data_IF_316696540653
#
_entry.id   IF_316696540653
#
_cell.length_a   1.000
_cell.length_b   1.000
_cell.length_c   1.000
_cell.angle_alpha   90.00
_cell.angle_beta   90.00
_cell.angle_gamma   90.00
#
_symmetry.space_group_name_H-M   'P 1'
#
loop_
_entity.id
_entity.type
_entity.pdbx_description
1 polymer ?
#
# COMPACT_ATOMS: atom_id res chain seq x y z
N UNK A 1 21.03 -2.18 16.67
CA UNK A 1 22.67 -2.82 16.82
C UNK A 1 23.63 -2.15 17.74
N UNK A 2 24.51 -1.48 16.47
CA UNK A 2 25.65 -0.40 16.66
C UNK A 2 25.06 0.31 18.37
N UNK A 3 24.12 1.16 18.42
CA UNK A 3 23.83 1.94 19.31
C UNK A 3 23.58 1.22 20.81
N UNK A 4 22.92 0.48 20.63
CA UNK A 4 22.41 -0.42 22.30
C UNK A 4 23.09 -2.01 22.43
N UNK A 5 23.88 -2.58 21.71
CA UNK A 5 24.60 -3.45 21.41
C UNK A 5 23.72 -4.48 21.62
N UNK A 6 22.75 -4.73 20.77
CA UNK A 6 21.90 -6.34 21.12
C UNK A 6 21.65 -6.56 19.65
N UNK A 7 22.29 -7.71 19.26
CA UNK A 7 21.96 -8.32 18.01
C UNK A 7 21.03 -9.22 17.93
N UNK A 8 19.90 -8.50 17.07
CA UNK A 8 18.93 -9.49 16.77
C UNK A 8 18.71 -10.67 15.83
N UNK A 9 19.20 -9.97 14.91
CA UNK A 9 19.39 -11.07 13.61
C UNK A 9 20.53 -11.99 13.48
N UNK A 10 21.45 -12.08 14.19
CA UNK A 10 22.27 -12.65 14.73
C UNK A 10 23.53 -12.72 13.23
N UNK A 11 24.04 -11.82 12.49
CA UNK A 11 25.01 -11.39 11.70
C UNK A 11 25.97 -10.57 12.31
N UNK A 12 27.00 -10.85 11.32
CA UNK A 12 28.33 -9.70 11.72
C UNK A 12 28.53 -8.42 11.79
N UNK A 13 27.21 -7.31 10.94
CA UNK A 13 26.85 -6.29 10.57
C UNK A 13 25.58 -5.79 11.25
N UNK A 14 25.52 -4.36 11.63
CA UNK A 14 24.70 -4.10 12.39
C UNK A 14 24.10 -3.06 11.37
N UNK A 15 22.84 -4.06 11.11
CA UNK A 15 22.35 -3.05 9.62
C UNK A 15 20.83 -2.01 10.58
N UNK A 16 20.43 -1.55 9.30
CA UNK A 16 19.52 -0.52 10.09
C UNK A 16 18.01 -1.30 9.56
N UNK A 17 17.89 -2.36 10.59
CA UNK A 17 16.73 -3.28 10.72
C UNK A 17 15.56 -2.84 10.94
N UNK A 18 14.58 -2.97 10.14
CA UNK A 18 13.12 -2.97 10.48
C UNK A 18 12.65 -3.78 11.02
N UNK A 19 12.07 -4.35 12.64
CA UNK A 19 11.06 -4.43 13.16
C UNK A 19 10.03 -3.93 14.04
N UNK A 20 9.27 -4.75 13.84
CA UNK A 20 7.74 -4.79 15.03
C UNK A 20 7.80 -5.47 16.20
N UNK A 21 7.99 -4.67 17.58
CA UNK A 21 7.40 -5.57 18.53
C UNK A 21 6.39 -5.77 18.76
N UNK A 22 5.78 -6.41 18.76
CA UNK A 22 4.36 -6.72 19.69
C UNK A 22 4.71 -6.64 21.61
N UNK A 23 4.66 -5.55 22.13
CA UNK A 23 4.27 -5.62 23.73
C UNK A 23 3.50 -6.32 24.58
N UNK A 24 2.33 -6.90 23.79
CA UNK A 24 1.40 -7.81 24.61
C UNK A 24 1.82 -9.17 25.10
N UNK A 25 2.87 -9.86 24.36
CA UNK A 25 3.21 -11.24 24.21
C UNK A 25 4.74 -11.34 25.14
N UNK A 26 4.31 -11.59 26.68
CA UNK A 26 5.80 -11.51 27.40
C UNK A 26 5.90 -13.37 27.47
N UNK A 27 7.31 -13.34 26.34
CA UNK A 27 7.58 -14.33 26.31
C UNK A 27 8.04 -15.35 25.09
N UNK A 28 6.98 -14.16 23.46
CA UNK A 28 7.35 -14.87 22.05
C UNK A 28 9.08 -14.53 21.94
N UNK A 29 9.21 -15.15 21.85
CA UNK A 29 11.21 -15.18 20.36
C UNK A 29 10.48 -14.37 19.50
N UNK A 30 11.14 -13.77 19.24
CA UNK A 30 11.43 -13.36 18.01
C UNK A 30 11.03 -14.32 17.00
N UNK A 31 10.63 -14.30 16.11
CA UNK A 31 10.39 -14.94 14.79
C UNK A 31 10.35 -14.69 13.71
N UNK A 32 11.69 -14.72 13.28
CA UNK A 32 11.77 -14.02 11.37
C UNK A 32 12.06 -15.58 11.05
N UNK A 33 10.67 -15.92 9.60
CA UNK A 33 11.19 -17.11 8.79
C UNK A 33 11.23 -16.55 7.33
N UNK A 34 12.33 -15.90 7.38
CA UNK A 34 12.38 -15.66 6.02
C UNK A 34 14.20 -16.47 5.93
N UNK A 35 14.06 -17.02 4.61
CA UNK A 35 15.61 -17.70 4.25
C UNK A 35 16.91 -16.87 4.08
N UNK A 36 18.16 -17.57 4.05
CA UNK A 36 18.84 -16.99 4.08
C UNK A 36 19.20 -15.25 3.45
N UNK A 37 18.44 -14.32 3.28
CA UNK A 37 18.20 -13.06 3.03
C UNK A 37 17.60 -12.59 4.11
N UNK A 38 17.99 -11.90 5.06
CA UNK A 38 17.54 -10.80 6.45
C UNK A 38 16.97 -9.59 5.66
N UNK A 39 16.59 -9.05 4.26
CA UNK A 39 16.27 -7.69 3.76
C UNK A 39 15.42 -8.42 2.64
N UNK A 40 14.19 -7.13 3.05
CA UNK A 40 13.17 -7.38 1.76
C UNK A 40 13.27 -6.08 0.96
N UNK A 41 13.12 -5.85 -0.39
CA UNK A 41 13.70 -4.25 -0.48
C UNK A 41 12.12 -3.62 -0.39
N UNK A 42 11.91 -2.28 0.41
CA UNK A 42 10.42 -1.80 0.73
C UNK A 42 10.41 -0.21 -0.08
N UNK A 43 9.71 0.08 -1.22
CA UNK A 43 9.61 1.33 -1.19
C UNK A 43 8.71 2.29 -0.35
N UNK A 44 7.65 1.85 0.41
CA UNK A 44 6.91 2.55 0.72
C UNK A 44 6.42 1.66 2.09
N UNK A 45 6.18 2.34 3.49
CA UNK A 45 6.06 2.02 4.24
C UNK A 45 4.54 2.87 5.36
N UNK A 46 3.69 2.32 6.50
CA UNK A 46 3.14 2.99 7.18
C UNK A 46 2.89 2.12 8.04
N UNK A 47 1.90 2.39 9.71
CA UNK A 47 1.52 1.89 10.58
C UNK A 47 0.29 1.86 9.85
N UNK A 48 -0.59 0.44 10.07
CA UNK A 48 -2.14 0.26 9.62
C UNK A 48 -2.75 1.33 10.71
N UNK A 49 -3.79 2.32 10.48
CA UNK A 49 -4.46 2.48 11.20
C UNK A 49 -5.59 1.98 11.94
N UNK A 50 -6.18 1.02 11.64
CA UNK A 50 -6.87 -0.02 11.98
C UNK A 50 -6.71 -0.93 13.24
N UNK A 51 -5.53 -2.17 12.79
CA UNK A 51 -4.96 -2.77 13.68
C UNK A 51 -3.83 -2.06 14.61
N UNK A 52 -3.55 -2.03 16.05
CA UNK A 52 -2.53 -1.84 16.84
C UNK A 52 -1.47 -3.31 16.07
N UNK A 53 -0.32 -2.96 16.05
CA UNK A 53 0.65 -4.13 15.88
C UNK A 53 1.08 -4.31 14.11
N UNK A 54 -0.11 -3.82 13.42
CA UNK A 54 0.27 -4.28 12.21
C UNK A 54 1.01 -3.15 11.50
N UNK A 55 1.59 -3.44 10.36
CA UNK A 55 2.01 -2.15 9.38
C UNK A 55 1.82 -2.42 8.10
N UNK A 56 2.04 -1.81 7.42
CA UNK A 56 1.60 -1.45 5.59
C UNK A 56 2.75 -1.27 5.37
N UNK A 57 3.27 -2.23 3.54
CA UNK A 57 4.08 -1.80 2.77
C UNK A 57 4.24 -2.08 1.48
N UNK A 58 4.48 -1.52 0.74
CA UNK A 58 4.86 -1.31 -0.57
C UNK A 58 6.36 -2.11 -1.19
N UNK A 59 6.32 -3.63 -1.04
CA UNK A 59 7.64 -4.45 -0.98
C UNK A 59 7.56 -4.83 -2.75
N UNK A 60 9.19 -4.47 -3.15
CA UNK A 60 9.77 -4.45 -4.72
C UNK A 60 9.93 -5.93 -5.08
N UNK A 61 9.55 -6.12 -6.51
CA UNK A 61 9.45 -7.53 -7.05
C UNK A 61 10.46 -7.74 -7.26
N UNK A 62 11.47 -6.89 -7.43
CA UNK A 62 13.42 -7.22 -7.10
C UNK A 62 13.36 -7.88 -5.80
N UNK A 63 12.90 -7.90 -4.76
CA UNK A 63 13.35 -8.64 -3.24
C UNK A 63 13.36 -10.05 -3.26
N UNK A 64 11.95 -10.35 -4.59
CA UNK A 64 11.55 -12.11 -4.56
C UNK A 64 12.65 -12.24 -6.26
N UNK A 65 12.40 -11.74 -7.09
CA UNK A 65 13.34 -12.20 -8.55
C UNK A 65 12.26 -12.30 -9.22
N UNK A 66 10.81 -12.14 -8.88
CA UNK A 66 9.45 -12.40 -9.46
C UNK A 66 8.86 -11.45 -9.69
N UNK A 67 8.53 -11.13 -11.27
CA UNK A 67 7.02 -10.05 -11.75
C UNK A 67 6.35 -10.92 -11.65
N UNK A 68 5.29 -10.41 -9.95
CA UNK A 68 4.30 -10.51 -10.29
C UNK A 68 2.88 -9.84 -10.88
N UNK A 69 3.51 -8.42 -10.84
CA UNK A 69 2.17 -7.94 -11.59
C UNK A 69 1.90 -7.74 -13.31
N UNK A 70 2.76 -8.71 -13.87
CA UNK A 70 3.28 -9.34 -15.00
C UNK A 70 3.37 -8.62 -16.46
N UNK A 71 3.99 -7.46 -16.22
CA UNK A 71 4.63 -6.30 -16.77
C UNK A 71 5.67 -6.46 -17.23
N UNK A 72 5.90 -7.14 -17.28
CA UNK A 72 7.86 -7.09 -17.95
C UNK A 72 8.94 -6.89 -17.14
N UNK A 73 8.82 -6.18 -16.36
CA UNK A 73 10.23 -5.78 -15.35
C UNK A 73 10.02 -6.37 -13.52
N UNK A 74 10.77 -5.54 -13.21
CA UNK A 74 10.78 -5.94 -11.80
C UNK A 74 11.12 -4.98 -10.93
N UNK A 75 10.94 -3.42 -11.63
CA UNK A 75 11.02 -2.42 -10.72
C UNK A 75 9.79 -1.86 -9.83
N UNK A 76 8.94 -2.51 -9.73
CA UNK A 76 7.36 -2.00 -9.28
C UNK A 76 7.29 -2.98 -8.26
N UNK A 77 6.51 -1.97 -7.09
CA UNK A 77 6.10 -2.33 -6.04
C UNK A 77 4.98 -2.76 -5.88
N UNK A 78 4.86 -3.22 -4.81
CA UNK A 78 3.40 -4.31 -4.89
C UNK A 78 2.52 -4.01 -3.14
N UNK A 79 1.96 -3.86 -3.39
CA UNK A 79 0.91 -3.45 -1.96
C UNK A 79 0.84 -4.62 -1.32
N UNK A 80 0.73 -4.70 0.53
CA UNK A 80 1.11 -5.65 0.90
C UNK A 80 0.39 -5.23 2.35
N UNK A 81 -0.53 -6.14 3.19
CA UNK A 81 -1.18 -6.02 4.44
C UNK A 81 -0.23 -7.21 5.09
N UNK A 82 0.51 -6.98 5.78
CA UNK A 82 1.47 -7.86 6.58
C UNK A 82 0.82 -8.56 7.89
N UNK A 83 0.53 -9.85 8.05
CA UNK A 83 0.24 -10.32 9.13
C UNK A 83 0.61 -11.64 9.60
N UNK A 84 0.71 -11.86 11.18
CA UNK A 84 1.05 -12.67 11.73
C UNK A 84 0.99 -13.99 11.71
N UNK A 85 1.23 -15.27 11.01
CA UNK A 85 0.86 -16.22 10.51
C UNK A 85 1.43 -17.42 11.29
N UNK A 86 1.13 -18.55 11.33
CA UNK A 86 1.48 -20.06 11.74
C UNK A 86 2.31 -20.57 13.01
N UNK A 87 3.06 -21.81 13.10
CA UNK A 87 3.96 -21.61 14.14
C UNK A 87 5.10 -22.13 13.79
N UNK A 88 6.17 -22.07 13.86
CA UNK A 88 6.14 -20.43 14.58
C UNK A 88 5.66 -19.39 13.44
N UNK A 89 5.55 -18.26 14.81
CA UNK A 89 4.59 -17.05 13.69
C UNK A 89 5.66 -16.61 12.86
N UNK A 90 5.27 -16.56 11.95
CA UNK A 90 5.67 -16.07 10.43
C UNK A 90 5.06 -14.51 10.14
N UNK A 91 5.74 -13.83 9.77
CA UNK A 91 5.33 -12.69 9.35
C UNK A 91 5.01 -12.79 7.41
N UNK A 92 3.74 -12.96 7.31
CA UNK A 92 3.57 -13.33 5.80
C UNK A 92 3.32 -11.86 5.42
N UNK A 93 3.35 -11.95 3.92
CA UNK A 93 2.76 -10.40 3.17
C UNK A 93 1.94 -10.16 2.15
N UNK A 94 1.12 -10.81 2.20
CA UNK A 94 0.02 -10.91 1.17
C UNK A 94 -0.39 -10.10 0.62
N UNK A 95 -0.47 -9.76 -0.54
CA UNK A 95 -0.64 -8.73 -2.04
C UNK A 95 -1.13 -8.88 -2.59
N UNK A 96 -1.41 -7.67 -3.64
CA UNK A 96 -2.41 -7.79 -4.56
C UNK A 96 -0.83 -7.35 -6.13
N UNK A 97 -1.67 -7.92 -6.97
CA UNK A 97 -0.41 -8.35 -8.16
C UNK A 97 -0.72 -7.04 -8.89
N UNK A 98 -0.27 -5.36 -8.88
CA UNK A 98 -0.38 -4.38 -9.13
C UNK A 98 0.15 -3.52 -9.10
N UNK A 99 0.81 -2.81 -9.99
CA UNK A 99 2.59 -2.21 -9.63
C UNK A 99 1.31 -0.33 -8.43
N UNK A 100 2.26 -0.49 -7.39
CA UNK A 100 1.74 0.94 -6.89
C UNK A 100 2.97 2.06 -6.82
N UNK A 101 2.43 3.48 -6.63
CA UNK A 101 3.53 4.48 -6.93
C UNK A 101 4.68 4.10 -5.98
N UNK A 102 5.61 4.10 -6.47
CA UNK A 102 7.01 3.93 -6.27
C UNK A 102 7.01 5.72 -5.08
N UNK A 103 7.75 5.49 -3.83
CA UNK A 103 7.32 6.14 -2.80
C UNK A 103 5.97 6.79 -2.87
N UNK A 104 5.09 6.81 -2.86
CA UNK A 104 3.85 7.31 -2.95
C UNK A 104 2.25 6.23 -2.61
N UNK A 105 2.65 4.80 -1.83
CA UNK A 105 1.47 3.80 -2.56
C UNK A 105 0.49 4.21 -1.59
N UNK A 106 0.95 5.56 -0.49
CA UNK A 106 -0.04 5.65 0.05
C UNK A 106 -1.36 4.28 0.86
N UNK A 107 -0.86 3.70 1.24
CA UNK A 107 -1.40 2.23 1.52
C UNK A 107 -2.31 2.54 3.23
N UNK A 108 -3.70 2.15 2.60
CA UNK A 108 -4.35 2.62 4.40
C UNK A 108 -5.42 1.89 4.37
N UNK A 109 -5.95 0.91 5.40
CA UNK A 109 -7.34 0.44 5.32
C UNK A 109 -8.29 0.99 6.82
N UNK A 110 -8.94 0.80 6.34
CA UNK A 110 -10.89 0.87 6.38
C UNK A 110 -11.69 -0.16 6.26
N UNK A 111 -12.53 0.05 7.53
CA UNK A 111 -13.93 -1.50 7.61
C UNK A 111 -13.24 -2.65 6.69
N UNK A 112 -11.95 -3.44 7.58
CA UNK A 112 -11.48 -4.80 6.69
C UNK A 112 -10.95 -4.29 5.12
N UNK A 113 -10.86 -3.22 4.16
CA UNK A 113 -10.80 -2.85 2.99
C UNK A 113 -9.24 -2.21 3.18
N UNK A 114 -8.29 -2.72 2.00
CA UNK A 114 -7.26 -1.79 1.61
C UNK A 114 -7.64 -0.66 0.58
N UNK A 115 -6.84 0.32 0.98
CA UNK A 115 -7.28 1.46 0.34
C UNK A 115 -5.40 1.75 -0.61
N UNK A 116 -5.14 1.88 -2.25
CA UNK A 116 -3.59 2.22 -2.31
C UNK A 116 -3.60 2.74 -3.36
N UNK A 117 -2.39 3.60 -3.84
CA UNK A 117 -2.61 4.20 -5.04
C UNK A 117 -1.85 3.15 -6.37
N UNK A 118 -2.83 2.53 -7.22
CA UNK A 118 -2.07 2.29 -8.25
C UNK A 118 -1.19 3.26 -9.19
N UNK A 119 -0.10 2.82 -9.88
CA UNK A 119 0.62 3.81 -10.71
C UNK A 119 0.56 3.07 -12.35
N UNK A 120 -0.38 3.72 -13.03
CA UNK A 120 -0.50 2.87 -14.24
C UNK A 120 0.97 2.71 -15.33
N UNK A 121 1.70 4.06 -15.01
CA UNK A 121 2.93 3.97 -15.43
C UNK A 121 4.23 3.01 -15.18
N UNK A 122 4.23 3.10 -13.87
CA UNK A 122 4.94 1.40 -13.28
C UNK A 122 4.00 0.13 -13.44
N UNK A 123 2.76 0.24 -13.78
CA UNK A 123 2.49 -1.11 -14.32
C UNK A 123 2.25 -1.48 -15.71
N UNK A 124 2.68 -0.15 -16.28
CA UNK A 124 2.36 -0.35 -18.06
C UNK A 124 0.93 -0.68 -18.40
N UNK A 125 0.11 -0.15 -17.84
CA UNK A 125 -1.65 -0.93 -18.05
C UNK A 125 -2.31 0.73 -17.66
N UNK A 126 -3.25 1.16 -18.57
CA UNK A 126 -3.90 2.44 -18.96
C UNK A 126 -5.54 1.26 -18.40
N UNK A 127 -5.66 1.69 -16.97
CA UNK A 127 -6.67 1.27 -15.87
C UNK A 127 -7.81 1.88 -16.44
N UNK A 128 -8.06 3.38 -16.67
CA UNK A 128 -8.95 4.28 -16.72
C UNK A 128 -9.16 4.45 -18.56
N UNK A 129 -8.92 3.80 -18.92
CA UNK A 129 -9.02 3.62 -20.82
C UNK A 129 -9.14 5.03 -21.55
N UNK A 130 -8.25 6.12 -20.57
CA UNK A 130 -8.42 7.43 -21.51
C UNK A 130 -7.17 7.40 -22.69
N UNK A 131 -5.99 6.45 -22.76
CA UNK A 131 -5.30 6.99 -23.58
C UNK A 131 -3.88 7.24 -22.60
N UNK A 132 -4.16 7.90 -21.62
CA UNK A 132 -2.64 8.17 -21.12
C UNK A 132 -2.45 6.85 -19.82
N UNK A 133 -1.39 6.58 -19.45
CA UNK A 133 -0.68 5.56 -19.08
C UNK A 133 0.50 6.49 -17.64
N UNK A 134 -0.11 7.61 -17.48
CA UNK A 134 0.42 8.19 -15.84
C UNK A 134 -0.40 8.54 -14.97
N UNK A 135 -1.79 8.13 -15.01
CA UNK A 135 -2.53 8.60 -13.83
C UNK A 135 -2.27 7.31 -12.68
N UNK A 136 -2.67 7.92 -11.40
CA UNK A 136 -2.71 7.54 -10.30
C UNK A 136 -4.54 7.14 -9.71
N UNK A 137 -4.15 5.74 -9.98
CA UNK A 137 -5.95 4.93 -9.24
C UNK A 137 -5.78 4.67 -8.29
N UNK A 138 -6.96 5.14 -7.74
CA UNK A 138 -7.50 4.79 -6.32
C UNK A 138 -8.23 3.29 -6.55
N UNK A 139 -7.36 2.28 -5.87
CA UNK A 139 -7.92 1.06 -5.77
C UNK A 139 -7.91 0.22 -4.21
N UNK A 140 -9.15 0.01 -4.34
CA UNK A 140 -9.83 -1.07 -3.30
C UNK A 140 -9.52 -2.67 -2.75
N UNK A 141 -9.41 -2.99 -1.97
CA UNK A 141 -9.28 -4.36 -1.72
C UNK A 141 -10.02 -4.64 -0.83
N UNK A 142 -10.79 -5.80 -0.95
CA UNK A 142 -11.28 -6.44 0.54
C UNK A 142 -10.63 -7.47 1.01
N UNK A 143 -9.93 -6.85 2.42
CA UNK A 143 -8.72 -7.78 3.25
C UNK A 143 -9.40 -9.27 3.59
N UNK A 144 -10.72 -9.84 3.78
CA UNK A 144 -11.34 -10.74 4.01
C UNK A 144 -11.02 -11.91 2.95
N UNK A 145 -11.08 -11.31 1.79
CA UNK A 145 -10.78 -12.49 0.58
C UNK A 145 -12.19 -12.70 -0.21
N UNK A 146 -13.05 -11.70 0.22
CA UNK A 146 -15.15 -11.81 -0.16
C UNK A 146 -14.74 -11.16 -1.90
N UNK A 147 -14.05 -9.64 -2.23
CA UNK A 147 -14.16 -9.46 -3.34
C UNK A 147 -13.04 -9.05 -4.38
N UNK A 148 -13.55 -8.91 -5.65
CA UNK A 148 -12.24 -8.39 -6.27
C UNK A 148 -11.62 -6.98 -6.33
N UNK A 149 -10.31 -6.64 -6.34
CA UNK A 149 -10.15 -5.30 -6.37
C UNK A 149 -11.26 -4.76 -7.39
N UNK A 150 -11.81 -3.18 -6.71
CA UNK A 150 -12.07 -2.40 -7.95
C UNK A 150 -11.30 -0.59 -7.47
N UNK A 151 -11.28 -0.32 -8.95
CA UNK A 151 -10.70 0.88 -9.06
C UNK A 151 -12.08 2.25 -8.39
N UNK A 152 -11.77 2.96 -8.05
CA UNK A 152 -12.78 4.23 -7.30
C UNK A 152 -12.77 5.53 -7.59
N UNK A 153 -11.27 5.49 -8.32
CA UNK A 153 -11.33 6.76 -9.06
C UNK A 153 -9.67 7.09 -9.48
N UNK A 154 -9.16 8.39 -9.37
CA UNK A 154 -8.59 8.92 -9.96
C UNK A 154 -7.69 9.85 -9.18
N UNK A 155 -6.63 10.17 -8.66
CA UNK A 155 -5.84 10.24 -7.56
C UNK A 155 -4.71 11.39 -8.13
N UNK A 156 -4.93 12.31 -6.94
CA UNK A 156 -4.04 13.55 -6.90
C UNK A 156 -2.28 12.99 -6.94
N UNK A 157 -1.07 13.69 -6.95
CA UNK A 157 0.23 13.13 -6.92
C UNK A 157 0.48 14.04 -5.29
N UNK A 158 -0.61 13.85 -4.32
CA UNK A 158 -0.09 14.51 -3.22
C UNK A 158 0.78 13.48 -2.23
N UNK A 159 1.64 13.18 -1.10
CA UNK A 159 2.04 12.33 -0.96
C UNK A 159 1.61 12.38 0.83
N UNK A 160 0.23 11.34 0.49
CA UNK A 160 -0.28 11.31 1.62
C UNK A 160 -0.91 9.59 1.44
N UNK A 161 -2.11 9.48 2.55
CA UNK A 161 -2.42 8.05 2.36
C UNK A 161 -3.58 8.74 1.21
N UNK A 162 -3.55 7.22 0.67
CA UNK A 162 -4.22 7.59 -0.36
C UNK A 162 -6.06 7.98 -0.53
N UNK A 163 -6.50 7.54 0.72
CA UNK A 163 -7.86 8.05 0.95
C UNK A 163 -7.69 8.21 2.60
N UNK A 164 -8.50 9.15 3.09
CA UNK A 164 -8.94 9.54 4.40
C UNK A 164 -10.08 8.89 5.14
N UNK A 165 -10.44 9.15 6.33
CA UNK A 165 -11.56 8.34 6.74
C UNK A 165 -11.92 9.07 8.03
N UNK A 166 -13.56 9.25 8.89
CA UNK A 166 -13.84 9.74 10.06
C UNK A 166 -12.87 9.13 10.91
N UNK A 167 -12.45 9.96 11.71
CA UNK A 167 -12.11 9.41 13.26
C UNK A 167 -13.06 8.63 13.78
N UNK A 168 -12.46 7.46 14.69
CA UNK A 168 -13.63 6.61 15.82
C UNK A 168 -13.59 5.50 15.03
N UNK A 169 -13.91 4.37 16.14
CA UNK A 169 -13.70 2.67 15.47
C UNK A 169 -14.66 2.20 14.68
N UNK A 170 -15.21 3.29 13.86
CA UNK A 170 -16.44 2.60 12.70
C UNK A 170 -16.85 4.02 12.10
N UNK A 171 -15.59 4.28 11.15
CA UNK A 171 -15.62 5.23 10.16
C UNK A 171 -17.05 4.81 9.16
N UNK A 172 -17.86 5.70 8.56
CA UNK A 172 -18.68 5.26 8.15
C UNK A 172 -18.28 5.56 6.02
N UNK A 173 -17.10 6.88 5.95
CA UNK A 173 -16.83 6.81 4.36
C UNK A 173 -15.64 6.82 4.37
N UNK A 174 -15.13 6.84 3.17
CA UNK A 174 -13.89 7.35 2.91
C UNK A 174 -14.01 8.36 2.09
N UNK A 175 -13.12 9.46 2.28
CA UNK A 175 -12.78 10.77 1.31
C UNK A 175 -11.40 11.16 0.62
N UNK A 176 -11.13 11.18 -0.43
CA UNK A 176 -10.25 11.67 -1.41
C UNK A 176 -10.14 12.51 -2.51
N UNK A 177 -9.02 12.96 -2.76
CA UNK A 177 -8.77 13.94 -3.50
C UNK A 177 -8.47 13.29 -4.90
N UNK A 178 -9.60 13.78 -5.69
CA UNK A 178 -9.25 13.53 -6.94
C UNK A 178 -8.99 14.48 -8.20
N UNK A 179 -8.11 13.87 -8.93
CA UNK A 179 -7.10 14.96 -9.97
C UNK A 179 -8.12 14.90 -11.29
N UNK A 180 -9.07 16.08 -11.85
CA UNK A 180 -9.51 16.21 -12.57
C UNK A 180 -9.25 16.13 -14.11
N UNK A 181 -8.14 16.49 -14.40
CA UNK A 181 -7.45 16.46 -15.36
C UNK A 181 -7.08 15.21 -15.84
N UNK A 182 -7.30 13.76 -14.75
CA UNK A 182 -6.82 12.69 -15.53
C UNK A 182 -8.49 12.03 -15.70
N UNK A 183 -9.53 12.69 -15.10
CA UNK A 183 -10.65 11.98 -15.07
C UNK A 183 -11.42 12.51 -17.17
N UNK A 184 -11.11 11.10 -17.89
CA UNK A 184 -11.36 10.91 -19.05
C UNK A 184 -10.25 11.77 -19.95
N UNK A 185 -10.10 11.38 -21.41
CA UNK A 185 -9.16 11.85 -22.03
C UNK A 185 -8.73 13.64 -22.02
N UNK A 186 -9.58 14.30 -21.54
CA UNK A 186 -9.39 15.93 -21.73
C UNK A 186 -9.22 15.68 -20.37
N UNK A 187 -9.94 15.42 -19.22
CA UNK A 187 -10.36 15.91 -18.18
C UNK A 187 -11.76 16.07 -17.79
N UNK A 188 -11.81 15.72 -16.80
CA UNK A 188 -13.66 16.41 -16.43
C UNK A 188 -13.45 17.36 -15.49
N UNK A 189 -14.12 18.35 -15.32
CA UNK A 189 -14.82 19.57 -14.37
C UNK A 189 -15.66 18.57 -13.56
N UNK A 190 -15.27 18.30 -12.40
CA UNK A 190 -15.92 17.46 -11.26
C UNK A 190 -16.22 17.92 -10.76
N UNK A 191 -16.37 18.88 -10.10
CA UNK A 191 -16.44 20.30 -8.90
C UNK A 191 -17.56 21.68 -9.90
N UNK A 192 -17.72 21.84 -11.24
CA UNK A 192 -18.25 22.65 -11.42
C UNK A 192 -18.07 24.32 -11.89
N UNK A 193 -16.93 24.38 -11.26
CA UNK A 193 -16.31 25.53 -11.55
C UNK A 193 -15.64 26.28 -12.73
N UNK A 194 -16.01 25.22 -14.09
CA UNK A 194 -15.26 25.60 -15.66
C UNK A 194 -14.26 25.32 -15.96
N UNK A 195 -13.69 24.48 -15.29
CA UNK A 195 -12.08 23.82 -15.87
C UNK A 195 -11.90 22.42 -15.54
N UNK A 196 -11.17 21.76 -15.63
CA UNK A 196 -10.34 20.35 -14.54
C UNK A 196 -9.09 20.19 -14.69
N UNK A 197 -8.50 21.58 -13.98
CA UNK A 197 -7.05 21.85 -13.94
C UNK A 197 -6.75 21.53 -12.47
N UNK A 198 -7.84 21.46 -11.71
CA UNK A 198 -8.18 21.60 -10.04
C UNK A 198 -8.04 20.14 -9.45
N UNK A 199 -8.36 20.03 -8.05
CA UNK A 199 -8.04 18.75 -7.44
C UNK A 199 -9.96 18.77 -7.09
N UNK A 200 -10.65 17.76 -7.26
CA UNK A 200 -11.99 17.71 -6.21
C UNK A 200 -11.87 16.82 -5.09
N UNK A 201 -12.90 16.77 -4.25
CA UNK A 201 -13.32 16.05 -2.98
C UNK A 201 -14.36 14.95 -3.22
N UNK A 202 -13.70 13.63 -3.58
CA UNK A 202 -14.62 12.63 -4.10
C UNK A 202 -15.28 11.39 -2.14
N UNK A 203 -16.36 11.46 -1.86
CA UNK A 203 -16.06 10.27 -0.81
C UNK A 203 -16.90 8.98 -1.15
N UNK A 204 -16.81 8.37 -0.17
CA UNK A 204 -17.63 6.80 -0.77
C UNK A 204 -17.83 6.10 0.68
N UNK A 205 -19.03 5.42 0.88
CA UNK A 205 -19.60 4.55 2.11
C UNK A 205 -18.23 3.50 2.45
N UNK A 206 -17.92 3.29 3.12
CA UNK A 206 -17.79 1.90 3.77
C UNK A 206 -18.39 1.16 3.48
N UNK A 207 -18.90 -0.30 3.15
CA UNK A 207 -19.84 -1.00 3.02
C UNK A 207 -19.62 -2.06 4.82
#
# INVERSE_FOLDING_TARGET
EAADNMDYDGDVADNKFLGVFDPNLPGAGWNFDQGASTFIQVSWMARDPEVTGRFLAAIKEISTGVDRNNDGDLADSIPTFPYEAGAPRELDFPGVSVAVETNNAGITTRGNYGYYRISEADHRFDYNLDGDQTDRILQRVDLTGGSAAISMGILNNLVQDAVLAGRGADPKAIVWIAQESGEGPAGTDLNGDGDASDFALRYARIP
#
